data_IF_199057271079
#
_entry.id   IF_199057271079
#
_cell.length_a   1.000
_cell.length_b   1.000
_cell.length_c   1.000
_cell.angle_alpha   90.00
_cell.angle_beta   90.00
_cell.angle_gamma   90.00
#
_symmetry.space_group_name_H-M   'P 1'
#
loop_
_entity.id
_entity.type
_entity.pdbx_description
1 polymer ?
#
# COMPACT_ATOMS: atom_id res chain seq x y z
N UNK A 1 -23.33 5.46 -36.15
CA UNK A 1 -23.05 5.92 -36.17
C UNK A 1 -22.73 5.85 -34.36
N UNK A 2 -21.78 5.55 -34.00
CA UNK A 2 -21.37 5.77 -32.31
C UNK A 2 -20.87 6.85 -31.88
N UNK A 3 -21.29 7.52 -30.91
CA UNK A 3 -21.09 9.02 -30.52
C UNK A 3 -19.55 8.26 -29.62
N UNK A 4 -18.30 8.79 -29.88
CA UNK A 4 -17.62 8.94 -29.21
C UNK A 4 -17.30 9.58 -27.96
N UNK A 5 -17.42 9.00 -26.64
CA UNK A 5 -17.34 9.79 -25.24
C UNK A 5 -15.91 10.24 -25.00
N UNK A 6 -15.61 11.02 -25.19
CA UNK A 6 -14.27 11.99 -25.03
C UNK A 6 -14.21 11.84 -23.62
N UNK A 7 -13.65 11.29 -23.28
CA UNK A 7 -12.85 11.56 -21.75
C UNK A 7 -12.08 12.04 -21.60
N UNK A 8 -12.19 13.48 -20.93
CA UNK A 8 -11.17 14.38 -20.94
C UNK A 8 -10.37 14.35 -19.96
N UNK A 9 -8.90 13.75 -20.30
CA UNK A 9 -7.86 13.64 -18.92
C UNK A 9 -7.21 14.88 -18.94
N UNK A 10 -7.23 15.78 -17.86
CA UNK A 10 -6.13 16.79 -17.36
C UNK A 10 -4.65 16.44 -17.29
N UNK A 11 -3.44 16.95 -16.95
CA UNK A 11 -2.50 16.70 -16.85
C UNK A 11 -1.93 16.23 -15.56
N UNK A 12 -2.74 14.94 -15.22
CA UNK A 12 -2.28 13.93 -13.98
C UNK A 12 -1.08 13.71 -14.77
N UNK A 13 0.21 13.34 -13.97
CA UNK A 13 1.31 12.16 -14.38
C UNK A 13 0.75 11.10 -14.64
N UNK A 14 1.07 10.65 -16.07
CA UNK A 14 0.66 8.77 -16.54
C UNK A 14 1.16 7.67 -15.46
N UNK A 15 0.15 7.42 -14.49
CA UNK A 15 0.21 6.38 -13.88
C UNK A 15 0.51 5.47 -14.70
N UNK A 16 2.31 4.61 -14.76
CA UNK A 16 2.58 3.68 -14.91
C UNK A 16 2.03 2.61 -15.35
N UNK A 17 1.72 1.91 -16.72
CA UNK A 17 0.52 1.21 -17.31
C UNK A 17 0.46 -0.05 -16.42
N UNK A 18 1.13 -0.24 -15.64
CA UNK A 18 1.54 -1.67 -15.06
C UNK A 18 0.40 -1.69 -13.46
N UNK A 19 0.11 -0.46 -12.98
CA UNK A 19 -0.37 0.00 -12.06
C UNK A 19 -1.78 0.39 -12.01
N UNK A 20 -2.99 -0.89 -11.33
CA UNK A 20 -4.18 0.11 -10.92
C UNK A 20 -4.51 1.09 -10.07
N UNK A 21 -5.62 1.84 -10.16
CA UNK A 21 -5.78 2.52 -8.54
C UNK A 21 -6.44 1.59 -7.98
N UNK A 22 -6.49 0.24 -7.71
CA UNK A 22 -6.25 -0.46 -6.51
C UNK A 22 -5.37 -0.60 -5.51
N UNK A 23 -3.94 -0.64 -6.73
CA UNK A 23 -2.73 -0.99 -6.05
C UNK A 23 -2.21 0.83 -5.59
N UNK A 24 -2.50 1.99 -5.87
CA UNK A 24 -2.25 2.95 -5.14
C UNK A 24 -2.89 3.33 -3.99
N UNK A 25 -4.41 2.58 -3.96
CA UNK A 25 -4.76 2.25 -2.48
C UNK A 25 -4.63 1.81 -1.84
N UNK A 26 -3.71 0.43 -2.28
CA UNK A 26 -3.29 -0.50 -1.41
C UNK A 26 -1.86 -0.12 -0.65
N UNK A 27 -1.15 1.27 -1.84
CA UNK A 27 -0.02 1.48 -1.34
C UNK A 27 -0.27 2.10 0.01
N UNK A 28 -0.91 3.27 -0.04
CA UNK A 28 -1.96 4.55 0.91
C UNK A 28 -1.73 3.75 2.10
N UNK A 29 -2.74 2.72 1.99
CA UNK A 29 -3.56 1.86 3.42
C UNK A 29 -1.67 1.36 3.83
N UNK A 30 -1.61 0.96 3.06
CA UNK A 30 -0.06 0.09 3.65
C UNK A 30 0.79 0.92 3.95
N UNK A 31 1.15 2.25 3.70
CA UNK A 31 1.74 3.63 4.64
C UNK A 31 1.44 3.76 5.67
N UNK A 32 0.06 4.48 5.74
CA UNK A 32 -0.41 4.81 6.98
C UNK A 32 -0.58 3.82 8.18
N UNK A 33 -0.83 2.69 7.94
CA UNK A 33 -0.36 1.25 8.93
C UNK A 33 0.87 1.08 9.16
N UNK A 34 1.87 0.78 8.20
CA UNK A 34 2.95 0.73 8.23
C UNK A 34 3.59 2.17 9.40
N UNK A 35 3.50 3.24 9.34
CA UNK A 35 3.69 4.07 10.04
C UNK A 35 3.54 4.90 11.30
N UNK A 36 2.06 4.15 11.71
CA UNK A 36 1.09 4.08 12.88
C UNK A 36 2.12 2.99 13.79
N UNK A 37 2.41 1.37 13.25
CA UNK A 37 2.50 0.22 13.65
C UNK A 37 4.60 1.04 13.79
N UNK A 38 5.39 1.57 13.47
CA UNK A 38 6.16 2.11 13.37
C UNK A 38 6.56 3.00 14.52
N UNK A 39 5.56 3.97 14.76
CA UNK A 39 5.87 5.02 15.77
C UNK A 39 5.26 4.63 17.09
N UNK A 40 4.16 3.25 17.21
CA UNK A 40 4.09 2.86 18.13
C UNK A 40 2.52 3.27 18.88
N UNK A 41 2.33 3.75 17.82
CA UNK A 41 0.85 4.58 17.96
C UNK A 41 -0.44 3.47 18.33
N UNK A 42 -0.51 1.97 17.65
CA UNK A 42 -1.32 1.28 18.00
C UNK A 42 -1.49 0.47 19.08
N UNK A 43 -0.73 0.81 20.45
CA UNK A 43 -1.02 0.51 21.28
C UNK A 43 0.40 -0.69 22.02
N UNK A 44 -0.69 -1.90 22.29
CA UNK A 44 0.76 -3.05 22.57
C UNK A 44 1.23 -3.34 21.31
N UNK A 45 2.31 -3.63 21.47
CA UNK A 45 3.17 -3.90 20.46
C UNK A 45 2.83 -5.23 19.66
N UNK A 46 3.07 -6.20 20.86
CA UNK A 46 2.71 -7.88 20.30
C UNK A 46 1.04 -8.12 19.75
N UNK A 47 -0.24 -7.43 20.45
CA UNK A 47 -1.44 -6.97 19.93
C UNK A 47 -1.02 -6.40 18.66
N UNK A 48 -0.87 -5.46 18.39
CA UNK A 48 -0.86 -4.57 17.09
C UNK A 48 -0.01 -4.99 15.96
N UNK A 49 0.60 -6.05 16.40
CA UNK A 49 1.53 -6.73 15.44
C UNK A 49 0.78 -7.90 14.31
N UNK A 50 -0.28 -8.56 15.02
CA UNK A 50 -0.93 -9.47 14.83
C UNK A 50 -1.96 -8.87 13.89
N UNK A 51 -2.32 -7.84 14.45
CA UNK A 51 -3.97 -6.93 13.56
C UNK A 51 -3.27 -6.37 12.41
N UNK A 52 -2.01 -5.48 12.63
CA UNK A 52 -1.25 -5.08 11.17
C UNK A 52 -1.07 -6.05 10.11
N UNK A 53 -0.46 -7.44 10.60
CA UNK A 53 -0.75 -8.23 9.42
C UNK A 53 -1.55 -8.93 9.39
N UNK A 54 -2.75 -8.78 9.90
CA UNK A 54 -4.32 -9.16 9.17
C UNK A 54 -4.65 -8.32 8.15
N UNK A 55 -4.77 -7.02 8.43
CA UNK A 55 -5.03 -5.77 8.23
C UNK A 55 -3.73 -6.14 6.49
N UNK A 56 -3.11 -6.08 6.32
CA UNK A 56 -1.79 -6.15 5.11
C UNK A 56 -2.91 -7.12 4.47
N UNK A 57 -2.62 -8.36 4.64
CA UNK A 57 -2.98 -9.33 4.08
C UNK A 57 -4.39 -9.27 3.46
N UNK A 58 -5.25 -8.66 3.96
CA UNK A 58 -6.47 -8.33 3.51
C UNK A 58 -6.48 -7.55 2.19
N UNK A 59 -5.50 -6.79 2.24
CA UNK A 59 -4.83 -6.23 0.58
C UNK A 59 -3.69 -7.02 -0.30
N UNK A 60 -3.56 -8.49 0.44
CA UNK A 60 -2.90 -9.44 -0.35
C UNK A 60 -1.57 -8.77 -0.01
N UNK A 61 -0.71 -8.07 0.93
CA UNK A 61 0.35 -7.90 1.27
C UNK A 61 0.59 -8.61 2.60
N UNK A 62 1.16 -9.80 2.18
CA UNK A 62 1.78 -11.23 3.44
C UNK A 62 3.10 -10.57 3.55
N UNK A 63 4.28 -10.29 2.67
CA UNK A 63 5.70 -10.49 2.92
C UNK A 63 6.13 -9.11 2.12
N UNK A 64 7.73 -8.95 2.34
CA UNK A 64 8.35 -7.93 2.18
C UNK A 64 7.99 -7.30 0.18
N UNK A 65 8.52 -9.11 -0.73
CA UNK A 65 8.38 -9.18 -1.80
C UNK A 65 6.93 -8.61 -1.99
N UNK A 66 6.10 -9.14 -1.48
CA UNK A 66 4.69 -7.93 -1.92
C UNK A 66 4.56 -6.99 -1.82
N UNK A 67 5.35 -6.14 -0.71
CA UNK A 67 5.68 -4.65 -1.12
C UNK A 67 6.34 -4.30 -2.08
N UNK A 68 7.07 -4.56 -2.16
CA UNK A 68 8.59 -4.73 -3.02
C UNK A 68 7.23 -4.55 -4.80
N UNK A 69 6.28 -6.12 -4.93
CA UNK A 69 5.66 -6.05 -5.95
C UNK A 69 4.69 -4.76 -6.29
N UNK A 70 4.23 -4.65 -4.93
CA UNK A 70 3.92 -3.36 -5.22
C UNK A 70 3.94 -1.88 -5.38
N UNK A 71 5.65 -1.92 -5.59
CA UNK A 71 6.41 -0.31 -5.87
C UNK A 71 6.88 0.18 -4.49
N UNK A 72 6.32 -0.17 -3.61
CA UNK A 72 6.72 0.39 -2.14
C UNK A 72 8.05 0.63 -2.34
N UNK A 73 8.94 1.66 -2.00
CA UNK A 73 10.58 1.72 -2.09
C UNK A 73 10.99 2.27 -1.15
N UNK A 74 11.92 2.77 -0.60
CA UNK A 74 12.38 4.05 0.35
C UNK A 74 12.61 3.89 1.72
N UNK A 75 12.25 4.58 2.35
CA UNK A 75 11.84 4.84 3.99
C UNK A 75 11.19 4.42 4.41
N UNK A 76 9.63 4.41 3.73
CA UNK A 76 8.26 3.42 4.14
C UNK A 76 8.36 1.93 4.36
N UNK A 77 9.70 1.51 3.35
CA UNK A 77 9.93 -0.06 3.54
C UNK A 77 10.20 -0.55 4.79
N UNK A 78 11.27 0.39 5.68
CA UNK A 78 11.68 -0.05 6.85
C UNK A 78 10.84 0.04 8.29
N UNK A 79 9.62 0.58 7.95
CA UNK A 79 8.11 0.08 9.21
C UNK A 79 7.61 -1.19 9.10
N UNK A 80 7.97 -2.12 7.73
CA UNK A 80 7.66 -3.50 7.88
C UNK A 80 8.59 -4.10 8.32
N UNK A 81 10.43 -3.89 8.58
CA UNK A 81 10.75 -4.72 9.42
C UNK A 81 10.74 -5.70 10.43
N UNK A 82 10.95 -6.54 10.69
CA UNK A 82 10.71 -7.42 11.54
C UNK A 82 8.80 -7.64 11.90
N UNK A 83 7.89 -7.00 11.12
CA UNK A 83 6.55 -6.80 10.81
C UNK A 83 6.13 -7.72 9.80
N UNK A 84 6.90 -8.05 8.44
CA UNK A 84 6.58 -8.84 7.47
C UNK A 84 7.82 -9.61 7.61
N UNK A 85 7.44 -11.10 7.57
CA UNK A 85 8.62 -11.98 6.90
C UNK A 85 8.96 -11.82 5.34
#
# INVERSE_FOLDING_TARGET
MAVMHESVRGPGEAVPAWLSENDYFKMGAAVAVGELYSAGDLGDRAQSRDRVRRFLASFGIRSMDDLAALGMCGPYVRDFDGLLP
#
